data_IF_723442925903
#
_entry.id   IF_723442925903
#
_cell.length_a   1.000
_cell.length_b   1.000
_cell.length_c   1.000
_cell.angle_alpha   90.00
_cell.angle_beta   90.00
_cell.angle_gamma   90.00
#
_symmetry.space_group_name_H-M   'P 1'
#
loop_
_entity.id
_entity.type
_entity.pdbx_description
1 polymer ?
#
# COMPACT_ATOMS: atom_id res chain seq x y z
N UNK A 1 -8.24 16.78 14.48
CA UNK A 1 -8.69 15.76 14.33
C UNK A 1 -7.78 14.64 13.62
N UNK A 2 -7.13 14.04 13.45
CA UNK A 2 -6.54 12.88 12.71
C UNK A 2 -7.53 12.04 12.14
N UNK A 3 -7.87 11.59 10.55
CA UNK A 3 -8.77 10.84 10.14
C UNK A 3 -8.25 9.65 9.74
N UNK A 4 -8.44 8.39 10.27
CA UNK A 4 -7.22 7.30 9.72
C UNK A 4 -8.98 6.52 8.79
N UNK A 5 -8.10 6.30 7.43
CA UNK A 5 -8.97 5.34 6.80
C UNK A 5 -8.41 4.15 6.59
N UNK A 6 -9.04 3.09 6.60
CA UNK A 6 -8.26 1.78 6.58
C UNK A 6 -9.61 0.92 5.58
N UNK A 7 -9.43 0.06 4.20
CA UNK A 7 -9.88 -0.57 3.20
C UNK A 7 -9.31 -1.52 2.77
N UNK A 8 -9.61 -2.58 2.19
CA UNK A 8 -9.22 -3.87 1.52
C UNK A 8 -9.54 -4.45 0.10
N UNK A 9 -8.97 -4.21 -0.91
CA UNK A 9 -9.35 -4.46 -2.16
C UNK A 9 -8.93 -5.92 -2.55
N UNK A 10 -9.44 -6.54 -2.96
CA UNK A 10 -9.22 -8.14 -3.87
C UNK A 10 -9.61 -8.44 -4.98
N UNK A 11 -8.78 -8.55 -5.89
CA UNK A 11 -8.84 -8.64 -7.36
C UNK A 11 -8.22 -10.04 -7.65
N UNK A 12 -9.44 -10.91 -8.62
CA UNK A 12 -9.10 -12.46 -8.68
C UNK A 12 -7.73 -12.11 -9.73
N UNK A 13 -6.72 -13.10 -9.81
CA UNK A 13 -5.80 -13.29 -10.77
C UNK A 13 -5.92 -14.38 -11.39
N UNK A 14 -5.98 -14.33 -13.00
CA UNK A 14 -6.24 -15.42 -13.76
C UNK A 14 -5.07 -16.73 -13.25
N UNK A 15 -6.32 -17.67 -13.09
CA UNK A 15 -5.74 -19.20 -12.55
C UNK A 15 -4.40 -19.83 -13.09
N UNK A 16 -3.73 -19.50 -14.32
CA UNK A 16 -2.51 -20.05 -15.29
C UNK A 16 -1.40 -19.23 -14.73
N UNK A 17 -1.74 -17.44 -13.67
CA UNK A 17 -0.47 -16.83 -13.63
C UNK A 17 -0.07 -17.80 -12.02
N UNK A 18 1.66 -17.88 -12.12
CA UNK A 18 2.32 -18.58 -11.10
C UNK A 18 2.48 -17.36 -9.60
N UNK A 19 2.31 -18.38 -8.91
CA UNK A 19 2.33 -17.47 -7.56
C UNK A 19 3.53 -16.40 -7.75
N UNK A 20 4.57 -17.00 -7.77
CA UNK A 20 6.11 -16.41 -8.03
C UNK A 20 6.22 -15.54 -8.81
N UNK A 21 5.84 -15.30 -9.71
CA UNK A 21 5.61 -14.43 -11.05
C UNK A 21 4.77 -13.09 -10.16
N UNK A 22 3.71 -13.37 -9.50
CA UNK A 22 3.37 -12.11 -8.57
C UNK A 22 4.19 -11.54 -7.67
N UNK A 23 4.69 -12.45 -6.60
CA UNK A 23 5.87 -12.05 -5.98
C UNK A 23 7.07 -11.07 -6.26
N UNK A 24 7.88 -11.70 -7.43
CA UNK A 24 8.74 -10.92 -8.34
C UNK A 24 8.28 -9.94 -8.91
N UNK A 25 7.15 -9.62 -9.50
CA UNK A 25 6.17 -8.39 -9.85
C UNK A 25 6.08 -7.42 -8.73
N UNK A 26 5.52 -7.43 -7.84
CA UNK A 26 5.58 -6.81 -6.59
C UNK A 26 6.91 -6.38 -5.87
N UNK A 27 8.19 -7.24 -6.26
CA UNK A 27 9.43 -6.86 -5.74
C UNK A 27 10.05 -5.97 -6.51
N UNK A 28 9.61 -6.13 -7.81
CA UNK A 28 10.04 -5.21 -9.24
C UNK A 28 9.49 -3.78 -8.67
N UNK A 29 10.18 -3.02 -7.38
CA UNK A 29 9.89 -1.72 -7.22
C UNK A 29 10.13 -0.65 -7.95
N UNK A 30 10.60 -0.12 -8.65
CA UNK A 30 10.68 0.36 -10.05
C UNK A 30 9.58 0.24 -10.98
N UNK A 31 9.47 -0.62 -11.22
CA UNK A 31 8.13 -1.13 -12.16
C UNK A 31 6.94 -0.61 -12.07
N UNK A 32 6.73 -1.00 -10.38
CA UNK A 32 5.47 -0.76 -9.37
C UNK A 32 5.10 0.22 -9.09
N UNK A 33 5.97 1.42 -8.81
CA UNK A 33 5.71 3.05 -9.11
C UNK A 33 5.74 3.15 -10.08
N UNK A 34 6.46 2.97 -11.24
CA UNK A 34 5.96 3.78 -12.34
C UNK A 34 4.54 3.26 -13.20
N UNK A 35 4.00 1.98 -12.14
CA UNK A 35 2.35 1.89 -12.80
C UNK A 35 1.12 3.15 -12.16
N UNK A 36 2.22 3.94 -10.97
CA UNK A 36 1.17 5.08 -10.94
C UNK A 36 1.79 5.96 -12.01
N UNK A 37 0.38 6.70 -12.56
CA UNK A 37 0.85 7.63 -13.36
C UNK A 37 1.04 9.14 -13.31
N UNK A 38 0.92 9.33 -12.14
CA UNK A 38 0.86 10.53 -11.10
C UNK A 38 2.67 10.74 -10.79
N UNK A 39 3.27 9.41 -10.98
CA UNK A 39 4.44 9.54 -10.50
C UNK A 39 5.42 10.27 -11.69
N UNK A 40 6.54 11.33 -11.65
CA UNK A 40 7.20 11.64 -13.02
C UNK A 40 8.30 11.07 -12.75
N UNK A 41 9.22 10.74 -11.55
CA UNK A 41 10.12 10.61 -11.15
C UNK A 41 10.28 10.05 -9.98
N UNK A 42 11.29 9.04 -10.34
CA UNK A 42 11.66 8.23 -9.40
C UNK A 42 13.31 7.76 -8.75
N UNK A 43 13.73 7.98 -7.78
CA UNK A 43 14.84 7.24 -7.25
C UNK A 43 15.30 6.50 -6.36
N UNK A 44 16.41 5.64 -5.87
CA UNK A 44 16.72 4.81 -4.88
C UNK A 44 17.24 6.16 -4.00
N UNK A 45 17.21 5.66 -2.32
CA UNK A 45 17.80 6.65 -1.91
C UNK A 45 18.67 6.24 -0.22
N UNK A 46 18.40 6.22 0.81
CA UNK A 46 19.27 5.97 1.65
C UNK A 46 18.05 6.31 2.89
N UNK A 47 17.64 5.47 3.91
CA UNK A 47 16.73 5.67 4.95
C UNK A 47 16.60 7.15 5.64
N UNK A 48 15.89 7.95 5.76
CA UNK A 48 15.90 8.84 6.34
C UNK A 48 16.20 8.51 7.54
N UNK A 49 16.88 9.78 8.32
CA UNK A 49 17.27 9.83 9.64
C UNK A 49 16.42 9.64 11.17
N UNK A 50 15.36 9.70 10.52
CA UNK A 50 14.23 9.89 11.49
C UNK A 50 13.36 8.52 11.11
N UNK A 51 13.45 7.53 10.38
CA UNK A 51 13.12 6.56 9.97
C UNK A 51 13.18 5.51 11.28
N UNK A 52 11.54 5.08 11.41
CA UNK A 52 11.78 4.15 12.39
C UNK A 52 12.16 2.64 12.17
N UNK A 53 12.71 2.28 13.37
CA UNK A 53 14.06 1.61 13.48
C UNK A 53 13.47 0.01 12.52
N UNK A 54 12.16 -0.64 12.48
CA UNK A 54 11.68 -1.48 11.55
C UNK A 54 11.53 -1.09 10.14
N UNK A 55 12.34 0.22 9.84
CA UNK A 55 12.32 0.75 8.42
C UNK A 55 13.33 1.24 7.92
N UNK A 56 14.10 0.97 8.68
CA UNK A 56 15.56 1.45 8.46
C UNK A 56 16.29 0.69 7.69
N UNK A 57 16.39 -0.82 7.81
CA UNK A 57 16.18 -1.67 6.68
C UNK A 57 15.75 -1.93 5.42
N UNK A 58 15.07 -1.09 5.45
CA UNK A 58 13.71 -1.16 3.74
C UNK A 58 14.96 -0.97 2.91
N UNK A 59 13.94 -0.76 1.52
CA UNK A 59 14.45 -0.40 0.49
C UNK A 59 13.89 1.20 0.71
N UNK A 60 14.46 2.12 0.07
CA UNK A 60 14.17 3.79 -0.08
C UNK A 60 14.37 4.15 -1.18
N UNK A 61 12.75 5.07 -1.89
CA UNK A 61 13.25 5.71 -2.86
C UNK A 61 12.34 6.74 -2.44
N UNK A 62 13.16 7.96 -3.31
CA UNK A 62 12.09 9.53 -3.27
C UNK A 62 11.49 9.35 -4.30
N UNK A 63 10.41 9.87 -4.64
CA UNK A 63 9.45 9.69 -5.46
C UNK A 63 8.72 11.13 -5.77
N UNK A 64 9.04 11.37 -6.91
CA UNK A 64 8.16 13.21 -7.59
C UNK A 64 6.85 12.79 -8.21
N UNK A 65 5.77 13.14 -7.80
CA UNK A 65 4.51 13.12 -7.98
C UNK A 65 4.11 14.43 -8.65
N UNK A 66 3.54 14.21 -10.10
CA UNK A 66 2.77 15.32 -10.25
C UNK A 66 1.35 15.70 -10.36
N UNK A 67 0.83 16.34 -9.69
CA UNK A 67 -0.68 16.10 -9.11
C UNK A 67 -1.27 17.95 -8.79
N UNK A 68 -2.75 18.17 -9.23
CA UNK A 68 -3.10 19.41 -8.40
C UNK A 68 -3.92 19.60 -7.52
N UNK A 69 -3.56 19.91 -6.60
CA UNK A 69 -4.19 20.41 -5.36
C UNK A 69 -5.32 20.84 -4.79
N UNK A 70 -5.72 21.68 -6.02
CA UNK A 70 -6.79 23.28 -5.38
C UNK A 70 -7.88 22.66 -6.53
N UNK A 71 -9.11 22.61 -6.03
CA UNK A 71 -10.00 23.23 -6.87
C UNK A 71 -10.07 24.87 -7.41
N UNK A 72 -10.05 24.94 -8.75
CA UNK A 72 -9.53 25.51 -9.91
C UNK A 72 -8.57 25.37 -11.13
N UNK A 73 -7.89 24.47 -10.57
CA UNK A 73 -6.22 23.85 -11.22
C UNK A 73 -5.24 24.96 -11.58
N UNK A 74 -5.56 25.92 -10.91
CA UNK A 74 -4.42 26.92 -11.02
C UNK A 74 -3.00 26.88 -10.33
N UNK A 75 -2.87 25.34 -9.58
CA UNK A 75 -1.38 25.53 -9.02
C UNK A 75 -0.68 24.11 -9.51
N UNK A 76 -0.11 24.07 -10.52
CA UNK A 76 0.48 21.96 -10.84
C UNK A 76 1.78 22.44 -9.73
N UNK A 77 1.98 21.55 -9.10
CA UNK A 77 2.77 21.30 -8.23
C UNK A 77 3.80 20.02 -8.29
N UNK A 78 4.57 19.96 -8.33
CA UNK A 78 5.74 18.83 -8.44
C UNK A 78 5.90 18.51 -6.61
N UNK A 79 5.36 17.45 -6.13
CA UNK A 79 5.93 16.91 -5.00
C UNK A 79 6.58 16.01 -4.71
N UNK A 80 7.99 16.03 -4.29
CA UNK A 80 8.36 15.28 -3.77
C UNK A 80 8.31 14.41 -2.32
N UNK A 81 9.16 13.08 -2.25
CA UNK A 81 8.38 12.56 -1.02
C UNK A 81 8.74 11.38 -1.11
N UNK A 82 9.05 10.41 0.09
CA UNK A 82 9.95 8.97 0.63
C UNK A 82 8.87 8.13 0.89
N UNK A 83 9.36 7.45 0.28
CA UNK A 83 8.55 5.67 0.69
C UNK A 83 9.95 4.48 0.59
N UNK A 84 9.31 3.41 1.83
CA UNK A 84 9.75 2.23 2.16
C UNK A 84 9.51 1.17 1.93
N UNK A 85 9.84 0.60 1.00
CA UNK A 85 9.41 -0.69 0.59
C UNK A 85 9.99 -2.18 1.37
N UNK A 86 9.40 -2.68 1.75
CA UNK A 86 9.43 -3.99 2.51
C UNK A 86 8.93 -5.19 1.99
N UNK A 87 9.80 -6.21 1.15
CA UNK A 87 9.46 -7.60 0.56
C UNK A 87 9.52 -8.63 1.29
N UNK A 88 8.35 -8.61 1.44
CA UNK A 88 7.77 -10.16 2.36
C UNK A 88 7.56 -10.93 1.78
N UNK A 89 8.24 -12.27 1.90
CA UNK A 89 7.89 -13.67 1.30
C UNK A 89 6.47 -13.79 0.67
N UNK A 90 5.44 -13.51 1.02
CA UNK A 90 4.08 -13.67 0.76
C UNK A 90 3.39 -12.13 -0.19
N UNK A 91 4.30 -11.28 -0.55
CA UNK A 91 3.92 -10.13 -1.12
C UNK A 91 5.05 -8.53 -0.71
N UNK A 92 4.56 -7.70 -0.41
CA UNK A 92 5.18 -6.21 -0.25
C UNK A 92 4.59 -5.82 0.98
N UNK A 93 4.67 -4.96 1.28
CA UNK A 93 4.59 -3.46 2.47
C UNK A 93 5.02 -2.57 1.61
N UNK A 94 4.24 -1.59 2.02
CA UNK A 94 4.95 -0.06 1.69
C UNK A 94 4.51 1.14 2.66
N UNK A 95 5.38 2.03 2.83
CA UNK A 95 4.93 2.89 3.74
C UNK A 95 5.62 4.17 2.99
N UNK A 96 4.65 5.21 2.87
CA UNK A 96 5.04 6.35 2.06
C UNK A 96 4.42 7.62 2.79
N UNK A 97 5.76 8.33 2.90
CA UNK A 97 5.45 9.93 3.75
C UNK A 97 5.13 11.08 2.90
N UNK A 98 4.30 11.07 2.27
CA UNK A 98 3.44 12.28 1.46
C UNK A 98 3.24 13.70 2.47
N UNK A 99 3.38 14.98 2.03
CA UNK A 99 3.49 16.34 2.34
C UNK A 99 2.01 16.12 3.17
N UNK A 100 2.12 17.39 4.55
CA UNK A 100 0.75 17.67 5.44
C UNK A 100 0.64 16.77 6.10
N UNK A 101 1.90 15.61 6.20
CA UNK A 101 1.87 14.56 7.52
C UNK A 101 0.93 13.51 7.39
N UNK A 102 1.19 13.46 5.61
CA UNK A 102 0.19 12.32 5.32
C UNK A 102 0.63 10.57 5.29
N UNK A 103 0.41 9.74 6.09
CA UNK A 103 1.07 8.57 6.40
C UNK A 103 0.41 7.40 5.67
N UNK A 104 0.92 6.90 4.61
CA UNK A 104 -0.02 6.01 3.85
C UNK A 104 0.98 4.72 3.91
N UNK A 105 0.22 3.22 4.42
CA UNK A 105 0.65 2.14 4.61
C UNK A 105 -0.14 1.23 3.68
N UNK A 106 0.25 0.49 2.63
CA UNK A 106 -0.26 -0.16 1.76
C UNK A 106 0.81 -1.97 2.33
N UNK A 107 -0.28 -2.69 2.22
CA UNK A 107 0.23 -4.04 2.24
C UNK A 107 -0.45 -4.95 1.26
N UNK A 108 -0.11 -5.46 -0.03
CA UNK A 108 -0.17 -6.59 -0.97
C UNK A 108 0.32 -7.70 -0.39
N UNK A 109 -0.65 -9.23 -0.78
CA UNK A 109 -0.60 -10.23 -0.10
C UNK A 109 -0.88 -11.05 -1.72
N UNK A 110 -0.32 -12.06 -1.73
CA UNK A 110 -0.90 -12.96 -2.68
C UNK A 110 -1.66 -13.95 -1.99
N UNK A 111 -2.69 -14.50 -2.34
CA UNK A 111 -3.83 -15.39 -1.47
C UNK A 111 -4.41 -16.49 -2.37
N UNK A 112 -4.27 -17.45 -2.06
CA UNK A 112 -5.12 -18.83 -2.78
C UNK A 112 -6.31 -18.47 -2.48
N UNK A 113 -7.14 -18.81 -3.34
CA UNK A 113 -8.97 -18.79 -3.21
C UNK A 113 -9.28 -19.39 -2.28
N UNK A 114 -8.89 -20.40 -1.42
CA UNK A 114 -9.18 -21.36 -0.63
C UNK A 114 -9.05 -20.05 1.00
N UNK A 115 -8.26 -19.82 1.13
CA UNK A 115 -8.08 -18.53 2.10
C UNK A 115 -9.05 -17.67 2.66
N UNK A 116 -9.84 -17.33 1.35
CA UNK A 116 -10.58 -16.04 1.76
C UNK A 116 -11.86 -16.74 1.72
N UNK A 117 -12.22 -17.63 1.79
CA UNK A 117 -13.66 -18.42 1.65
C UNK A 117 -13.42 -18.28 3.64
N UNK A 118 -12.78 -19.11 4.07
CA UNK A 118 -12.79 -19.05 5.96
C UNK A 118 -12.82 -17.78 6.26
N UNK A 119 -11.93 -16.40 6.06
CA UNK A 119 -11.58 -14.96 5.99
C UNK A 119 -13.32 -14.52 6.04
N UNK A 120 -14.00 -14.58 4.99
CA UNK A 120 -15.05 -14.02 4.27
C UNK A 120 -16.00 -14.55 5.92
N UNK A 121 -16.15 -15.98 5.59
CA UNK A 121 -16.80 -16.58 6.73
C UNK A 121 -16.67 -16.18 8.45
N UNK A 122 -15.48 -15.72 8.91
CA UNK A 122 -15.23 -15.26 10.00
C UNK A 122 -15.48 -14.05 10.42
N UNK A 123 -15.14 -13.28 9.48
CA UNK A 123 -15.74 -11.87 9.58
C UNK A 123 -17.47 -11.15 9.22
N UNK A 124 -18.19 -12.47 8.86
CA UNK A 124 -19.51 -12.46 8.35
C UNK A 124 -20.11 -12.96 10.20
N UNK A 125 -19.31 -14.09 10.68
CA UNK A 125 -19.43 -14.35 12.01
C UNK A 125 -19.42 -13.75 13.18
N UNK A 126 -18.24 -12.95 12.59
CA UNK A 126 -17.94 -11.93 14.08
C UNK A 126 -19.01 -10.64 13.91
N UNK A 127 -19.64 -10.20 12.59
CA UNK A 127 -20.38 -9.09 12.39
C UNK A 127 -21.81 -9.59 13.15
N UNK A 128 -22.20 -11.28 12.66
CA UNK A 128 -23.26 -11.50 13.59
C UNK A 128 -23.24 -11.70 14.97
N UNK A 129 -22.56 -11.96 15.59
CA UNK A 129 -22.20 -12.05 16.89
C UNK A 129 -22.21 -10.45 17.63
N UNK A 130 -21.68 -9.85 16.73
CA UNK A 130 -21.44 -8.08 17.13
C UNK A 130 -22.76 -7.87 17.08
N UNK A 131 -23.66 -8.27 16.48
CA UNK A 131 -24.86 -7.20 16.25
C UNK A 131 -25.91 -8.51 17.24
N UNK A 132 -25.48 -9.62 18.06
CA UNK A 132 -26.54 -9.93 18.84
C UNK A 132 -26.20 -9.02 20.23
N UNK A 133 -24.86 -8.72 20.67
CA UNK A 133 -24.09 -8.60 21.77
C UNK A 133 -24.91 -6.93 21.84
N UNK A 134 -25.72 -6.23 21.37
CA UNK A 134 -25.83 -4.97 21.51
C UNK A 134 -26.94 -4.74 21.48
N UNK A 135 -28.14 -6.12 21.46
CA UNK A 135 -29.49 -6.13 21.36
C UNK A 135 -29.67 -6.81 22.88
N UNK A 136 -29.10 -6.98 23.80
CA UNK A 136 -29.31 -7.31 25.31
C UNK A 136 -28.60 -6.37 26.33
#
# INVERSE_FOLDING_TARGET
>A
MFKRIVFTTVTPLPSYMPRDLVINTLHAHSEMIELNPLVIKHKRCKAPPNAPPDEFHCIWYELTDNIHYLPGRIIRSNVTYKACFHDLQRGLQTHIYAPTNLDIRNRWTGRRRYAMQHLRRQLRQEDAEGRTRRSG
#
